data_IF_321062278326
#
_entry.id   IF_321062278326
#
_cell.length_a   1.000
_cell.length_b   1.000
_cell.length_c   1.000
_cell.angle_alpha   90.00
_cell.angle_beta   90.00
_cell.angle_gamma   90.00
#
_symmetry.space_group_name_H-M   'P 1'
#
loop_
_entity.id
_entity.type
_entity.pdbx_description
1 polymer ?
#
# COMPACT_ATOMS: atom_id res chain seq x y z
N UNK A 1 49.82 27.99 -2.78
CA UNK A 1 48.50 28.36 -3.28
C UNK A 1 47.47 27.00 -3.24
N UNK A 2 46.79 27.27 -1.93
CA UNK A 2 45.76 26.48 -2.34
C UNK A 2 44.01 27.06 -2.62
N UNK A 3 43.41 25.77 -3.64
CA UNK A 3 42.27 26.50 -3.90
C UNK A 3 41.50 25.55 -3.11
N UNK A 4 40.86 26.43 -1.66
CA UNK A 4 39.42 25.70 -1.08
C UNK A 4 38.04 26.03 -1.97
N UNK A 5 37.83 24.40 -2.51
CA UNK A 5 36.93 24.05 -2.99
C UNK A 5 35.46 24.59 -2.28
N UNK A 6 34.68 25.23 -2.11
CA UNK A 6 33.52 25.71 -1.43
C UNK A 6 32.40 24.31 -1.55
N UNK A 7 32.02 23.23 -0.45
CA UNK A 7 31.23 22.31 -0.92
C UNK A 7 29.58 23.10 -0.95
N UNK A 8 28.89 22.58 -1.91
CA UNK A 8 27.28 23.75 -1.94
C UNK A 8 27.02 23.43 -0.78
N UNK A 9 26.76 24.70 -0.28
CA UNK A 9 25.20 24.64 0.54
C UNK A 9 23.91 23.74 0.93
N UNK A 10 23.29 23.21 1.83
CA UNK A 10 22.38 22.53 1.93
C UNK A 10 21.46 22.97 1.41
N UNK A 11 20.25 22.63 0.12
CA UNK A 11 19.15 23.20 -0.31
C UNK A 11 17.96 23.13 1.30
N UNK A 12 17.79 24.93 1.10
CA UNK A 12 16.99 25.31 2.01
C UNK A 12 15.68 23.63 2.04
N UNK A 13 15.20 23.64 3.70
CA UNK A 13 14.23 22.21 3.49
C UNK A 13 13.03 22.92 2.51
N UNK A 14 12.69 21.59 1.73
CA UNK A 14 11.69 21.86 0.88
C UNK A 14 10.07 21.91 1.76
N UNK A 15 9.96 23.27 1.86
CA UNK A 15 8.30 23.43 2.30
C UNK A 15 7.48 22.61 1.66
N UNK A 16 7.01 21.14 2.55
CA UNK A 16 5.81 21.17 1.97
C UNK A 16 4.33 21.74 2.26
N UNK A 17 4.45 22.73 1.35
CA UNK A 17 3.48 23.70 1.34
C UNK A 17 2.61 22.98 1.15
N UNK A 18 1.18 23.44 1.67
CA UNK A 18 -0.25 23.09 1.88
C UNK A 18 -0.32 21.81 2.09
N UNK A 19 -1.01 21.43 3.24
CA UNK A 19 -1.56 20.42 3.57
C UNK A 19 -3.01 19.72 2.78
N UNK A 20 -2.79 18.75 2.60
CA UNK A 20 -3.85 18.50 1.76
C UNK A 20 -5.53 18.48 1.61
N UNK A 21 -5.83 19.02 0.87
CA UNK A 21 -7.50 18.84 1.32
C UNK A 21 -8.55 17.70 1.27
N UNK A 22 -9.47 17.59 1.29
CA UNK A 22 -10.38 16.42 1.62
C UNK A 22 -10.04 15.56 0.52
N UNK A 23 -10.21 16.27 -1.24
CA UNK A 23 -9.99 15.14 -2.28
C UNK A 23 -9.48 14.51 -2.67
N UNK A 24 -8.05 15.29 -1.96
CA UNK A 24 -6.83 14.83 -1.70
C UNK A 24 -6.44 13.70 -1.32
N UNK A 25 -6.88 13.59 0.16
CA UNK A 25 -7.22 12.70 1.19
C UNK A 25 -7.65 11.56 0.62
N UNK A 26 -8.67 12.10 0.07
CA UNK A 26 -9.70 10.34 -0.08
C UNK A 26 -8.96 9.53 -1.40
N UNK A 27 -8.24 10.81 -2.45
CA UNK A 27 -7.35 9.81 -3.43
C UNK A 27 -6.16 9.00 -2.46
N UNK A 28 -5.87 9.43 -1.95
CA UNK A 28 -4.11 9.21 -1.69
C UNK A 28 -5.00 8.08 -0.65
N UNK A 29 -6.37 7.92 0.18
CA UNK A 29 -6.58 6.64 0.98
C UNK A 29 -6.86 6.04 0.35
N UNK A 30 -7.54 6.00 -1.26
CA UNK A 30 -7.76 4.99 -2.08
C UNK A 30 -7.03 4.41 -2.66
N UNK A 31 -5.78 5.14 -3.37
CA UNK A 31 -4.93 4.34 -3.55
C UNK A 31 -3.93 3.87 -2.79
N UNK A 32 -3.54 4.15 -1.33
CA UNK A 32 -3.13 2.98 -0.14
C UNK A 32 -3.54 2.02 -0.15
N UNK A 33 -5.21 2.12 0.08
CA UNK A 33 -6.30 1.00 0.30
C UNK A 33 -5.93 0.10 -1.38
N UNK A 34 -5.97 0.42 -2.28
CA UNK A 34 -5.76 -0.05 -3.65
C UNK A 34 -4.42 -1.12 -3.21
N UNK A 35 -3.39 -0.23 -3.16
CA UNK A 35 -1.88 -0.84 -2.70
C UNK A 35 -2.00 -2.52 -1.34
N UNK A 36 -2.74 -1.99 -0.24
CA UNK A 36 -3.02 -2.69 0.76
C UNK A 36 -3.71 -3.76 -0.09
N UNK A 37 -4.60 -4.04 -0.57
CA UNK A 37 -5.54 -5.08 -1.48
C UNK A 37 -4.52 -6.09 -2.08
N UNK A 38 -4.14 -5.72 -2.76
CA UNK A 38 -3.07 -6.32 -3.82
C UNK A 38 -1.72 -6.72 -2.89
N UNK A 39 -1.78 -6.25 -1.83
CA UNK A 39 -0.65 -7.16 -1.11
C UNK A 39 -0.86 -7.60 -0.68
N UNK A 40 -2.46 -8.11 -0.12
CA UNK A 40 -3.00 -9.06 0.60
C UNK A 40 -3.63 -9.86 -0.14
N UNK A 41 -3.74 -9.68 -1.50
CA UNK A 41 -4.72 -10.63 -1.96
C UNK A 41 -2.67 -11.52 -2.60
N UNK A 42 -1.81 -11.34 -2.85
CA UNK A 42 -0.27 -11.65 -2.79
C UNK A 42 0.12 -12.64 -2.14
N UNK A 43 0.02 -11.98 -0.70
CA UNK A 43 1.10 -12.51 -0.13
C UNK A 43 -0.01 -13.28 1.32
N UNK A 44 -1.33 -13.37 0.97
CA UNK A 44 -2.38 -14.24 1.63
C UNK A 44 -2.02 -13.67 3.62
N UNK A 45 -1.94 -12.14 3.90
CA UNK A 45 -1.43 -12.07 5.42
C UNK A 45 -2.57 -12.27 5.95
N UNK A 46 -2.32 -13.30 7.03
CA UNK A 46 -3.04 -13.73 8.38
C UNK A 46 -3.84 -12.34 9.06
N UNK A 47 -5.11 -12.07 9.26
CA UNK A 47 -5.53 -11.13 10.25
C UNK A 47 -4.81 -10.52 11.55
N UNK A 48 -4.58 -11.72 12.10
CA UNK A 48 -3.12 -11.80 13.28
C UNK A 48 -1.86 -11.19 13.07
N UNK A 49 -1.69 -11.61 12.14
CA UNK A 49 0.08 -10.66 11.36
C UNK A 49 -0.38 -9.56 11.00
N UNK A 50 -1.41 -8.90 10.41
CA UNK A 50 -1.57 -7.90 9.92
C UNK A 50 -1.94 -6.61 11.20
N UNK A 51 -2.81 -7.44 12.52
CA UNK A 51 -3.34 -6.74 13.63
C UNK A 51 -2.35 -6.07 14.29
N UNK A 52 -1.08 -7.47 14.42
CA UNK A 52 0.31 -7.28 15.12
C UNK A 52 1.62 -5.83 14.64
N UNK A 53 1.14 -5.79 13.55
CA UNK A 53 2.21 -5.27 12.38
C UNK A 53 1.21 -3.59 12.94
N UNK A 54 -0.22 -3.30 12.72
CA UNK A 54 -0.93 -2.16 13.18
C UNK A 54 -0.78 -1.73 14.43
N UNK A 55 -0.73 -2.66 15.58
CA UNK A 55 -0.32 -2.43 17.08
C UNK A 55 1.23 -2.07 17.24
N UNK A 56 1.83 -2.50 16.38
CA UNK A 56 3.31 -2.58 16.42
C UNK A 56 3.62 -0.74 15.86
N UNK A 57 2.96 -0.04 15.01
CA UNK A 57 3.42 1.03 14.14
C UNK A 57 2.42 2.00 15.29
N UNK A 58 1.23 1.71 15.44
CA UNK A 58 0.37 2.70 16.69
C UNK A 58 0.58 2.84 17.75
N UNK A 59 1.64 2.20 18.10
CA UNK A 59 2.87 1.92 19.28
C UNK A 59 3.82 3.51 19.41
N UNK A 60 4.37 3.10 18.26
CA UNK A 60 5.55 4.05 17.62
C UNK A 60 5.01 5.49 17.55
N UNK A 61 3.71 5.49 17.36
CA UNK A 61 3.45 6.85 17.32
C UNK A 61 2.87 7.84 18.63
N UNK A 62 3.50 9.25 18.67
CA UNK A 62 3.06 9.70 19.70
C UNK A 62 1.50 10.23 19.97
N UNK A 63 0.66 9.91 18.59
CA UNK A 63 -0.85 10.44 18.87
C UNK A 63 -1.72 9.97 19.08
N UNK A 64 -1.45 8.92 19.52
CA UNK A 64 -2.50 7.58 20.03
C UNK A 64 -3.50 7.12 19.40
N UNK A 65 -3.33 7.83 18.48
CA UNK A 65 -4.55 6.99 17.24
C UNK A 65 -4.33 6.18 16.25
N UNK A 66 -5.22 4.59 16.81
CA UNK A 66 -4.96 3.19 16.95
C UNK A 66 -5.59 2.64 15.39
N UNK A 67 -5.13 2.70 14.25
CA UNK A 67 -5.82 2.19 13.17
C UNK A 67 -6.19 0.90 13.13
N UNK A 68 -6.17 0.20 14.43
CA UNK A 68 -7.02 -1.18 14.48
C UNK A 68 -8.04 -1.18 14.14
N UNK A 69 -8.79 0.03 15.06
CA UNK A 69 -10.50 0.01 14.63
C UNK A 69 -10.76 0.47 13.18
N UNK A 70 -9.95 1.13 12.44
CA UNK A 70 -10.32 1.63 11.32
C UNK A 70 -10.14 0.52 9.94
N UNK A 71 -8.75 -0.58 10.41
CA UNK A 71 -8.68 -1.37 9.68
C UNK A 71 -8.60 -2.72 10.63
N UNK A 72 -9.72 -3.49 10.98
CA UNK A 72 -9.71 -4.99 11.71
C UNK A 72 -9.20 -5.83 10.99
N UNK A 73 -9.59 -5.62 9.55
CA UNK A 73 -9.31 -6.81 8.29
C UNK A 73 -8.88 -5.58 7.08
N UNK A 74 -7.42 -6.12 6.00
CA UNK A 74 -7.44 -5.04 5.11
C UNK A 74 -8.62 -5.48 4.01
N UNK A 75 -9.91 -4.85 4.63
CA UNK A 75 -11.15 -5.02 3.75
C UNK A 75 -12.01 -3.59 4.47
N UNK A 76 -11.30 -2.84 3.48
CA UNK A 76 -12.87 -2.08 3.15
C UNK A 76 -13.86 -1.69 4.16
N UNK A 77 -12.89 -0.28 4.69
CA UNK A 77 -14.40 0.89 4.92
C UNK A 77 -13.19 1.82 4.48
N UNK A 78 -14.48 2.79 3.37
CA UNK A 78 -13.77 3.92 2.74
C UNK A 78 -13.95 5.05 3.74
N UNK A 79 -13.03 5.02 4.57
CA UNK A 79 -12.81 6.06 5.58
C UNK A 79 -12.36 7.40 4.84
N UNK A 80 -12.67 8.54 5.56
CA UNK A 80 -11.53 9.70 5.31
C UNK A 80 -10.81 9.65 6.60
N UNK A 81 -9.29 8.94 6.08
CA UNK A 81 -8.17 8.98 6.57
C UNK A 81 -7.66 10.45 6.70
N UNK A 82 -7.51 11.04 8.23
CA UNK A 82 -7.16 12.36 7.70
C UNK A 82 -5.28 12.27 7.53
N UNK A 83 -4.68 13.17 7.79
CA UNK A 83 -3.34 13.18 6.83
C UNK A 83 -2.32 12.12 8.26
N UNK A 84 -2.78 11.99 9.65
CA UNK A 84 -1.92 10.36 10.30
C UNK A 84 -2.57 9.78 10.06
N UNK A 85 -3.89 9.35 9.69
CA UNK A 85 -4.29 8.36 9.24
C UNK A 85 -3.44 7.63 7.56
N UNK A 86 -3.38 8.45 7.06
CA UNK A 86 -2.25 8.04 5.80
C UNK A 86 -1.29 7.63 6.05
N UNK A 87 -0.81 8.33 6.81
CA UNK A 87 0.68 8.21 7.52
C UNK A 87 1.24 6.66 7.89
N UNK A 88 0.34 6.65 8.67
CA UNK A 88 0.11 5.23 9.19
C UNK A 88 -0.39 4.25 8.14
N UNK A 89 -1.07 4.25 7.24
CA UNK A 89 -1.55 3.23 6.65
C UNK A 89 -0.17 3.18 5.60
N UNK A 90 0.32 3.88 5.19
CA UNK A 90 1.01 4.08 4.00
C UNK A 90 2.54 3.52 4.88
N UNK A 91 2.66 3.64 6.13
CA UNK A 91 4.07 2.83 6.93
C UNK A 91 3.74 1.08 7.16
N UNK A 92 1.97 0.83 7.16
CA UNK A 92 2.10 -0.18 7.48
C UNK A 92 2.61 -1.29 6.12
N UNK A 93 1.95 -0.71 4.77
CA UNK A 93 2.16 -1.05 3.58
C UNK A 93 3.30 -1.48 3.23
N UNK A 94 4.24 0.00 3.49
CA UNK A 94 6.02 -0.12 4.08
C UNK A 94 6.45 -1.56 4.87
N UNK A 95 5.94 -1.24 5.51
CA UNK A 95 6.13 -2.65 6.92
C UNK A 95 5.51 -3.92 6.45
N UNK A 96 4.82 -4.16 5.70
CA UNK A 96 4.33 -5.57 5.12
C UNK A 96 4.92 -5.74 3.55
N UNK A 97 5.68 -4.27 3.22
CA UNK A 97 6.18 -5.04 1.88
C UNK A 97 7.83 -5.79 2.10
N UNK A 98 8.55 -4.72 2.96
CA UNK A 98 9.67 -5.38 3.54
C UNK A 98 9.50 -6.72 3.86
N UNK A 99 8.29 -7.23 4.79
CA UNK A 99 8.31 -8.18 5.61
C UNK A 99 8.21 -9.53 4.25
N UNK A 100 7.31 -9.33 3.39
CA UNK A 100 7.38 -10.01 1.99
C UNK A 100 8.24 -9.73 0.70
N UNK A 101 9.13 -8.71 1.05
CA UNK A 101 9.62 -8.72 -0.04
C UNK A 101 10.28 -9.93 -1.20
N UNK A 102 10.87 -10.57 -0.72
CA UNK A 102 11.39 -11.88 -1.68
C UNK A 102 9.65 -12.65 -2.58
N UNK A 103 9.11 -12.69 -1.79
CA UNK A 103 8.04 -12.79 -2.45
C UNK A 103 7.47 -12.18 -4.03
N UNK A 104 7.15 -10.91 -3.14
CA UNK A 104 7.02 -9.62 -4.46
C UNK A 104 8.22 -9.70 -5.45
N UNK A 105 9.64 -9.73 -5.33
CA UNK A 105 10.41 -9.90 -6.12
C UNK A 105 10.16 -11.21 -6.88
N UNK A 106 10.27 -12.30 -6.59
CA UNK A 106 9.89 -13.55 -7.17
C UNK A 106 8.47 -13.23 -8.09
N UNK A 107 7.55 -12.55 -7.74
CA UNK A 107 6.43 -12.79 -8.45
C UNK A 107 6.83 -11.49 -9.28
N UNK A 108 7.41 -10.59 -9.22
CA UNK A 108 7.84 -9.90 -10.41
C UNK A 108 8.55 -10.41 -11.69
N UNK A 109 9.38 -11.45 -10.82
CA UNK A 109 10.58 -11.91 -12.08
C UNK A 109 9.75 -12.87 -12.93
N UNK A 110 8.42 -13.32 -12.03
CA UNK A 110 7.64 -14.47 -12.78
C UNK A 110 6.97 -13.98 -13.97
N UNK A 111 6.49 -12.95 -13.31
CA UNK A 111 5.53 -12.15 -14.66
C UNK A 111 6.65 -11.51 -16.28
N UNK A 112 7.78 -10.72 -15.68
CA UNK A 112 9.04 -10.31 -16.70
C UNK A 112 9.21 -12.08 -17.46
N UNK A 113 9.61 -13.25 -16.42
CA UNK A 113 9.74 -14.25 -17.56
C UNK A 113 8.90 -14.92 -18.36
N UNK A 114 7.19 -14.71 -17.65
CA UNK A 114 6.33 -15.59 -19.23
C UNK A 114 6.13 -14.43 -19.72
N UNK A 115 6.64 -13.27 -19.72
CA UNK A 115 6.38 -12.05 -20.98
C UNK A 115 7.25 -12.36 -22.00
N UNK A 116 8.56 -12.75 -21.19
CA UNK A 116 9.74 -12.97 -22.33
C UNK A 116 10.25 -14.46 -23.16
N UNK A 117 9.12 -15.11 -22.82
CA UNK A 117 8.69 -16.51 -23.43
C UNK A 117 7.09 -16.48 -24.09
N UNK A 118 6.57 -15.39 -24.66
CA UNK A 118 5.92 -14.84 -24.95
C UNK A 118 4.27 -15.91 -24.80
N UNK A 119 4.69 -15.55 -23.12
CA UNK A 119 2.88 -16.51 -22.90
C UNK A 119 2.20 -15.63 -21.79
N UNK A 120 1.42 -16.06 -21.63
CA UNK A 120 0.30 -15.01 -20.54
C UNK A 120 0.75 -15.28 -19.27
N UNK A 121 0.92 -14.19 -18.47
CA UNK A 121 1.79 -14.97 -17.26
C UNK A 121 0.38 -14.82 -16.07
N UNK A 122 -1.11 -14.91 -16.80
CA UNK A 122 -2.14 -15.79 -15.72
C UNK A 122 -2.10 -16.71 -16.02
N UNK A 123 -1.44 -17.40 -16.84
CA UNK A 123 -1.26 -18.92 -16.90
C UNK A 123 -0.60 -20.06 -15.56
N UNK A 124 0.09 -18.84 -15.04
CA UNK A 124 0.71 -19.92 -14.03
C UNK A 124 -0.14 -19.56 -12.62
N UNK A 125 -0.19 -20.33 -11.66
CA UNK A 125 -1.18 -20.81 -10.77
C UNK A 125 -0.82 -19.50 -9.73
N UNK A 126 0.41 -19.45 -9.49
CA UNK A 126 0.60 -17.94 -8.81
C UNK A 126 -0.25 -16.98 -8.92
N UNK A 127 -0.30 -16.03 -10.31
CA UNK A 127 -0.64 -14.98 -10.71
C UNK A 127 -1.89 -15.19 -11.22
N UNK A 128 -2.42 -16.02 -11.80
CA UNK A 128 -3.91 -16.28 -11.88
C UNK A 128 -4.79 -16.52 -10.56
N UNK A 129 -3.94 -17.08 -9.54
CA UNK A 129 -4.77 -16.88 -7.91
C UNK A 129 -4.74 -15.04 -7.26
N UNK A 130 -3.35 -14.92 -7.41
CA UNK A 130 -3.58 -13.61 -7.07
C UNK A 130 -4.42 -12.61 -8.01
N UNK A 131 -4.61 -12.50 -9.31
CA UNK A 131 -5.10 -11.60 -10.36
C UNK A 131 -6.81 -12.03 -9.52
N UNK A 132 -7.54 -13.31 -8.89
CA UNK A 132 -8.29 -13.70 -8.45
C UNK A 132 -9.00 -13.04 -7.23
N UNK A 133 -7.88 -13.04 -6.23
CA UNK A 133 -7.86 -12.49 -5.26
C UNK A 133 -8.57 -11.13 -4.89
N UNK A 134 -7.38 -10.46 -5.79
CA UNK A 134 -7.28 -8.94 -5.93
C UNK A 134 -8.73 -8.62 -6.95
N UNK A 135 -9.00 -8.88 -8.09
CA UNK A 135 -10.01 -8.55 -8.54
C UNK A 135 -11.65 -8.66 -7.57
N UNK A 136 -11.71 -9.81 -6.83
CA UNK A 136 -12.72 -10.26 -5.86
C UNK A 136 -12.54 -8.93 -4.74
N UNK A 137 -11.45 -8.82 -4.24
CA UNK A 137 -11.41 -7.80 -3.25
C UNK A 137 -11.82 -6.09 -3.75
N UNK A 138 -11.22 -5.91 -4.95
CA UNK A 138 -11.25 -4.58 -5.25
C UNK A 138 -13.35 -4.52 -6.04
N UNK A 139 -13.83 -5.65 -6.36
CA UNK A 139 -15.22 -5.60 -6.70
C UNK A 139 -15.60 -5.26 -4.93
N UNK A 140 -15.74 -6.09 -4.28
CA UNK A 140 -16.18 -5.83 -2.96
C UNK A 140 -15.63 -4.42 -2.49
N UNK A 141 -14.82 -4.29 -2.66
CA UNK A 141 -14.33 -2.48 -2.27
C UNK A 141 -14.97 -1.57 -2.66
N UNK A 142 -15.11 -1.34 -3.92
CA UNK A 142 -16.29 -0.80 -4.97
C UNK A 142 -17.84 -0.95 -4.48
N UNK A 143 -18.11 -1.77 -4.02
CA UNK A 143 -19.57 -2.13 -3.48
C UNK A 143 -19.87 -1.25 -2.81
N UNK A 144 -19.00 -1.69 -1.05
CA UNK A 144 -18.97 -0.92 -0.13
C UNK A 144 -18.78 0.48 -0.05
N UNK A 145 -18.29 1.22 -1.41
CA UNK A 145 -18.54 2.65 -1.60
C UNK A 145 -19.29 3.15 -2.56
N UNK A 146 -20.49 2.05 -2.72
CA UNK A 146 -21.38 2.34 -3.00
C UNK A 146 -21.33 2.91 -4.95
N UNK A 147 -20.19 2.41 -5.57
CA UNK A 147 -19.75 2.79 -6.65
C UNK A 147 -19.91 1.40 -7.28
N UNK A 148 -20.63 1.24 -8.57
CA UNK A 148 -21.07 -0.09 -9.42
C UNK A 148 -19.08 -0.55 -10.11
N UNK A 149 -18.54 -1.73 -9.75
CA UNK A 149 -17.49 -2.08 -10.15
C UNK A 149 -17.29 -1.64 -11.80
N UNK A 150 -16.65 -0.93 -11.94
CA UNK A 150 -16.65 -0.92 -13.86
C UNK A 150 -15.08 -1.32 -13.99
N UNK A 151 -15.43 -3.35 -14.39
CA UNK A 151 -14.69 -3.34 -15.08
C UNK A 151 -15.39 -4.81 -16.14
N UNK A 152 -15.81 -5.38 -16.79
CA UNK A 152 -16.64 -6.70 -17.39
C UNK A 152 -16.00 -7.79 -16.82
#
# INVERSE_FOLDING_TARGET
MVLTQFAPSPAPPQSFAVAPNRQQLRQMNCYLDQLLLALVALTDVEEDTWTAILEKISSSTTTGQSLTRKYPIPAVAPGQLDVEGIRLLAMAIAYLGAHYQELLRRSVSLVEQTKEQGKNPLQTVLLSEYARKFTSAWQAYGEKQGEKPIFP
#
